data_IF_170553478953
#
_entry.id   IF_170553478953
#
_cell.length_a   1.000
_cell.length_b   1.000
_cell.length_c   1.000
_cell.angle_alpha   90.00
_cell.angle_beta   90.00
_cell.angle_gamma   90.00
#
_symmetry.space_group_name_H-M   'P 1'
#
loop_
_entity.id
_entity.type
_entity.pdbx_description
1 polymer ?
#
# COMPACT_ATOMS: atom_id res chain seq x y z
N UNK A 1 17.34 -20.38 16.59
CA UNK A 1 16.71 -19.85 15.11
C UNK A 1 15.81 -20.64 14.79
N UNK A 2 14.52 -20.20 14.97
CA UNK A 2 13.44 -20.25 14.16
C UNK A 2 13.13 -20.10 13.49
N UNK A 3 12.81 -20.86 12.00
CA UNK A 3 12.57 -20.63 10.58
C UNK A 3 10.79 -20.35 10.84
N UNK A 4 10.81 -19.17 11.29
CA UNK A 4 8.72 -19.23 10.73
C UNK A 4 8.37 -19.25 9.26
N UNK A 5 8.07 -20.24 9.48
CA UNK A 5 7.05 -20.93 8.18
C UNK A 5 5.76 -20.07 8.04
N UNK A 6 6.30 -18.76 7.01
CA UNK A 6 4.88 -18.02 6.86
C UNK A 6 3.88 -18.83 6.18
N UNK A 7 2.60 -18.91 6.41
CA UNK A 7 1.59 -19.76 5.82
C UNK A 7 1.30 -18.84 4.38
N UNK A 8 0.99 -19.52 3.64
CA UNK A 8 0.13 -18.64 2.23
C UNK A 8 -0.64 -18.04 2.77
N UNK A 9 -0.83 -16.64 2.31
CA UNK A 9 -1.53 -15.75 2.55
C UNK A 9 -2.97 -15.98 1.59
N UNK A 10 -4.15 -16.18 2.01
CA UNK A 10 -5.11 -16.58 0.58
C UNK A 10 -5.34 -14.77 0.22
N UNK A 11 -5.39 -14.89 -1.07
CA UNK A 11 -6.08 -13.57 -1.28
C UNK A 11 -7.75 -13.50 -1.86
N UNK A 12 -8.24 -12.48 -1.48
CA UNK A 12 -9.75 -12.78 -1.44
C UNK A 12 -10.56 -13.30 -3.09
N UNK A 13 -9.70 -13.09 -4.22
CA UNK A 13 -9.66 -14.35 -4.78
C UNK A 13 -9.76 -15.84 -4.84
N UNK A 14 -9.09 -16.15 -3.79
CA UNK A 14 -9.08 -17.83 -3.88
C UNK A 14 -8.05 -17.99 -4.44
N UNK A 15 -6.76 -16.90 -5.10
CA UNK A 15 -5.68 -17.22 -5.62
C UNK A 15 -4.39 -17.37 -4.66
N UNK A 16 -3.73 -18.26 -4.80
CA UNK A 16 -2.23 -18.95 -3.45
C UNK A 16 -1.23 -17.62 -4.20
N UNK A 17 -1.03 -17.19 -3.69
CA UNK A 17 0.35 -16.04 -4.58
C UNK A 17 1.68 -16.88 -4.25
N UNK A 18 2.20 -17.07 -5.45
CA UNK A 18 3.35 -17.90 -5.68
C UNK A 18 4.44 -18.02 -4.81
N UNK A 19 5.22 -18.58 -3.73
CA UNK A 19 6.15 -18.07 -2.87
C UNK A 19 7.45 -18.78 -3.31
N UNK A 20 8.69 -17.73 -2.95
CA UNK A 20 9.88 -18.57 -3.52
C UNK A 20 10.17 -19.40 -3.39
N UNK A 21 9.69 -20.05 -2.48
CA UNK A 21 10.14 -21.89 -2.28
C UNK A 21 9.04 -22.38 -2.96
N UNK A 22 8.16 -22.03 -3.57
CA UNK A 22 7.23 -22.75 -4.82
C UNK A 22 8.17 -22.61 -6.33
N UNK A 23 8.67 -21.84 -6.24
CA UNK A 23 9.88 -21.19 -7.69
C UNK A 23 10.86 -21.88 -7.41
N UNK A 24 11.86 -22.01 -6.03
CA UNK A 24 12.57 -23.08 -5.72
C UNK A 24 12.48 -24.58 -5.74
N UNK A 25 11.30 -25.20 -5.15
CA UNK A 25 11.03 -26.72 -5.45
C UNK A 25 10.88 -26.83 -6.92
N UNK A 26 10.24 -26.33 -7.54
CA UNK A 26 9.61 -26.28 -9.19
C UNK A 26 11.25 -26.61 -9.84
N UNK A 27 12.28 -25.36 -9.40
CA UNK A 27 13.32 -25.40 -10.09
C UNK A 27 14.30 -26.57 -9.78
N UNK A 28 14.90 -27.25 -8.07
CA UNK A 28 15.04 -28.82 -8.23
C UNK A 28 14.26 -29.63 -8.94
N UNK A 29 12.71 -29.95 -8.69
CA UNK A 29 12.52 -30.62 -9.40
C UNK A 29 13.02 -31.05 -10.72
N UNK A 30 12.65 -29.76 -11.71
CA UNK A 30 13.18 -30.11 -12.79
C UNK A 30 14.55 -30.37 -13.15
N UNK A 31 15.55 -29.85 -12.30
CA UNK A 31 16.96 -30.29 -12.40
C UNK A 31 16.91 -32.17 -11.93
N UNK A 32 16.09 -32.32 -10.93
CA UNK A 32 15.88 -33.69 -10.33
C UNK A 32 15.65 -34.64 -11.71
N UNK A 33 14.82 -33.85 -12.11
CA UNK A 33 14.11 -34.61 -13.78
C UNK A 33 15.02 -35.01 -14.60
N UNK A 34 16.00 -33.71 -14.82
CA UNK A 34 17.27 -33.50 -15.88
C UNK A 34 18.30 -34.93 -15.97
N UNK A 35 18.31 -35.32 -14.32
CA UNK A 35 19.28 -35.91 -13.70
C UNK A 35 18.67 -37.34 -14.02
N UNK A 36 17.41 -37.28 -13.40
CA UNK A 36 17.00 -39.12 -14.12
C UNK A 36 16.96 -39.42 -15.48
N UNK A 37 16.83 -38.43 -16.11
CA UNK A 37 16.28 -38.54 -17.53
C UNK A 37 18.29 -39.16 -18.18
N UNK A 38 19.14 -39.14 -17.34
CA UNK A 38 20.31 -39.83 -17.34
C UNK A 38 20.30 -41.39 -17.50
N UNK A 39 19.45 -41.98 -17.02
CA UNK A 39 19.07 -43.40 -16.30
C UNK A 39 18.32 -43.89 -16.92
N UNK A 40 17.74 -43.01 -18.21
CA UNK A 40 16.59 -43.84 -18.55
C UNK A 40 16.84 -44.25 -20.70
N UNK A 41 17.28 -45.56 -20.51
CA UNK A 41 17.64 -46.39 -21.78
C UNK A 41 16.68 -46.08 -22.66
N UNK A 42 15.64 -45.58 -22.54
CA UNK A 42 14.40 -45.34 -24.08
C UNK A 42 14.36 -44.08 -24.74
N UNK A 43 15.68 -43.71 -26.07
CA UNK A 43 15.95 -42.64 -26.25
C UNK A 43 14.69 -41.55 -26.71
N UNK A 44 13.39 -41.75 -27.13
CA UNK A 44 12.34 -41.10 -27.29
C UNK A 44 12.20 -40.52 -25.56
N UNK A 45 12.03 -41.12 -24.74
CA UNK A 45 11.14 -41.04 -23.37
C UNK A 45 12.30 -40.25 -22.31
N UNK A 46 13.90 -40.68 -22.72
CA UNK A 46 14.79 -39.14 -22.76
C UNK A 46 15.00 -38.14 -22.57
N UNK A 47 14.59 -37.93 -24.54
CA UNK A 47 14.39 -36.26 -24.20
C UNK A 47 13.32 -35.77 -23.94
N UNK A 48 12.24 -36.86 -23.69
CA UNK A 48 11.06 -36.12 -23.55
C UNK A 48 11.31 -35.21 -22.17
N UNK A 49 11.67 -36.41 -20.87
CA UNK A 49 12.20 -35.93 -19.70
C UNK A 49 12.99 -34.58 -19.50
N UNK A 50 13.81 -35.01 -20.46
CA UNK A 50 15.15 -33.93 -20.35
C UNK A 50 14.52 -32.76 -20.89
N UNK A 51 13.53 -32.44 -22.23
CA UNK A 51 12.67 -31.11 -22.44
C UNK A 51 11.62 -30.84 -21.10
N UNK A 52 11.13 -31.72 -20.81
CA UNK A 52 10.14 -30.85 -19.87
C UNK A 52 11.36 -30.51 -18.11
N UNK A 53 12.12 -31.02 -18.03
CA UNK A 53 13.17 -30.46 -17.36
C UNK A 53 13.92 -29.32 -17.77
N UNK A 54 14.36 -28.72 -18.52
CA UNK A 54 14.90 -27.53 -19.17
C UNK A 54 13.83 -26.72 -19.27
N UNK A 55 12.23 -27.24 -19.66
CA UNK A 55 11.07 -26.49 -19.40
C UNK A 55 11.07 -25.63 -18.48
N UNK A 56 10.45 -26.62 -16.58
CA UNK A 56 10.89 -26.43 -15.63
C UNK A 56 12.07 -25.04 -15.32
N UNK A 57 13.27 -25.82 -15.68
CA UNK A 57 14.38 -24.82 -14.98
C UNK A 57 14.17 -23.43 -16.26
N UNK A 58 14.01 -23.05 -17.42
CA UNK A 58 13.89 -22.07 -18.02
C UNK A 58 12.30 -21.24 -17.96
N UNK A 59 11.19 -21.67 -16.94
CA UNK A 59 9.90 -20.97 -16.55
C UNK A 59 10.49 -20.84 -14.95
N UNK A 60 10.67 -21.44 -13.86
CA UNK A 60 10.57 -21.46 -12.97
C UNK A 60 12.12 -20.39 -12.45
N UNK A 61 12.93 -20.64 -12.40
CA UNK A 61 14.47 -19.84 -12.45
C UNK A 61 13.97 -18.72 -12.39
N UNK A 62 13.92 -17.90 -13.94
CA UNK A 62 14.08 -16.20 -13.70
C UNK A 62 13.14 -15.78 -12.78
N UNK A 63 11.40 -16.70 -12.95
CA UNK A 63 10.69 -16.18 -11.87
C UNK A 63 11.36 -16.37 -10.28
N UNK A 64 11.91 -16.87 -9.71
CA UNK A 64 12.53 -17.04 -8.73
C UNK A 64 13.28 -15.79 -8.27
N UNK A 65 14.24 -15.71 -9.80
CA UNK A 65 15.24 -14.52 -9.41
C UNK A 65 14.77 -13.31 -9.23
N UNK A 66 13.51 -13.06 -10.10
CA UNK A 66 12.90 -12.19 -10.66
C UNK A 66 12.04 -11.58 -8.87
N UNK A 67 11.63 -12.37 -7.92
CA UNK A 67 11.28 -12.47 -7.28
C UNK A 67 12.10 -12.19 -5.74
N UNK A 68 13.47 -12.52 -6.08
CA UNK A 68 14.90 -12.09 -4.69
C UNK A 68 15.34 -10.67 -4.99
N UNK A 69 15.14 -10.41 -6.49
CA UNK A 69 15.81 -9.53 -6.57
C UNK A 69 14.55 -8.03 -6.57
N UNK A 70 13.35 -8.11 -6.69
CA UNK A 70 12.58 -7.26 -5.96
C UNK A 70 12.56 -7.32 -4.51
N UNK A 71 12.85 -8.59 -3.80
CA UNK A 71 12.72 -8.43 -1.95
C UNK A 71 14.51 -7.55 -2.05
N UNK A 72 15.15 -7.92 -2.56
CA UNK A 72 16.57 -7.37 -2.29
C UNK A 72 16.54 -5.72 -2.53
N UNK A 73 15.90 -5.69 -3.48
CA UNK A 73 15.85 -4.42 -4.06
C UNK A 73 15.37 -3.38 -3.56
N UNK A 74 14.17 -3.91 -2.69
CA UNK A 74 13.18 -2.86 -1.88
C UNK A 74 14.06 -2.29 -0.44
N UNK A 75 14.79 -3.67 0.09
CA UNK A 75 15.67 -3.38 1.05
C UNK A 75 16.91 -2.14 0.87
N UNK A 76 17.73 -3.15 0.18
CA UNK A 76 18.70 -1.73 -0.68
C UNK A 76 18.40 -0.44 -0.98
N UNK A 77 17.02 -0.31 -1.52
CA UNK A 77 16.36 1.29 -1.62
C UNK A 77 16.06 1.88 -0.39
N UNK A 78 15.45 1.30 0.60
CA UNK A 78 15.01 1.30 1.88
C UNK A 78 15.85 2.00 2.61
N UNK A 79 17.38 1.46 2.70
CA UNK A 79 19.01 1.58 2.84
C UNK A 79 19.60 2.56 2.69
N UNK A 80 19.49 3.07 1.08
CA UNK A 80 20.19 4.09 0.30
C UNK A 80 19.09 5.58 0.70
N UNK A 81 17.70 5.32 0.97
CA UNK A 81 16.73 5.88 0.94
C UNK A 81 17.33 6.71 2.68
N UNK A 82 17.90 6.24 3.29
CA UNK A 82 17.88 6.22 4.79
C UNK A 82 18.99 7.30 4.42
N UNK A 83 20.32 6.96 3.90
CA UNK A 83 21.30 7.42 3.79
C UNK A 83 21.17 8.72 2.82
N UNK A 84 20.09 8.78 2.34
CA UNK A 84 20.16 10.37 1.38
C UNK A 84 19.19 10.87 2.17
N UNK A 85 18.65 10.90 3.28
CA UNK A 85 17.96 11.93 3.67
C UNK A 85 16.93 11.88 3.41
N UNK A 86 16.15 10.74 2.51
CA UNK A 86 14.63 10.31 2.43
C UNK A 86 13.81 9.89 3.57
N UNK A 87 14.02 9.82 5.32
CA UNK A 87 13.42 9.15 6.00
C UNK A 87 13.80 10.32 7.15
N UNK A 88 12.99 11.03 8.01
CA UNK A 88 13.11 11.69 8.85
C UNK A 88 12.38 11.11 10.32
N UNK A 89 12.78 11.30 11.35
CA UNK A 89 11.90 11.13 12.55
C UNK A 89 11.43 12.45 12.82
N UNK A 90 10.12 11.86 13.19
CA UNK A 90 9.18 13.20 13.98
C UNK A 90 8.05 12.74 15.01
N UNK A 91 8.64 13.68 15.83
CA UNK A 91 7.87 13.18 17.76
C UNK A 91 6.50 13.05 17.10
N UNK A 92 5.66 13.49 16.50
CA UNK A 92 3.93 13.35 16.59
C UNK A 92 3.35 12.45 15.68
N UNK A 93 4.23 12.59 14.21
CA UNK A 93 3.86 11.79 12.76
C UNK A 93 4.91 10.56 13.03
N UNK A 94 6.09 10.46 14.07
CA UNK A 94 6.47 9.01 13.54
C UNK A 94 7.44 9.63 12.53
N UNK A 95 7.54 8.33 12.03
CA UNK A 95 8.81 8.40 10.47
C UNK A 95 8.01 8.76 9.25
N UNK A 96 8.56 9.93 8.87
CA UNK A 96 8.29 10.57 7.16
C UNK A 96 9.30 10.06 6.69
N UNK A 97 8.85 9.65 5.69
CA UNK A 97 9.15 8.79 4.25
C UNK A 97 9.14 9.83 3.36
N UNK A 98 10.21 10.32 2.22
CA UNK A 98 10.51 11.08 0.97
C UNK A 98 9.77 10.52 0.01
N UNK A 99 8.68 11.10 -0.56
CA UNK A 99 8.17 10.08 -1.91
C UNK A 99 8.73 11.45 -3.39
N UNK A 100 9.69 10.97 -3.61
CA UNK A 100 10.34 11.87 -4.73
C UNK A 100 9.37 12.37 -5.86
N UNK A 101 8.32 11.08 -6.15
CA UNK A 101 7.57 11.06 -7.39
C UNK A 101 6.72 11.89 -7.35
N UNK A 102 6.30 12.11 -6.27
CA UNK A 102 4.90 12.78 -5.66
C UNK A 102 5.60 14.36 -5.12
N UNK A 103 6.69 14.48 -4.41
CA UNK A 103 7.21 15.92 -4.02
C UNK A 103 6.48 15.53 -2.90
N UNK A 104 6.35 14.80 -2.08
CA UNK A 104 6.00 14.77 -0.79
C UNK A 104 6.15 13.94 0.24
N UNK A 105 6.13 14.04 1.53
CA UNK A 105 6.63 13.47 2.62
C UNK A 105 5.33 12.96 3.11
N UNK A 106 5.43 11.67 3.63
CA UNK A 106 4.23 9.99 4.04
C UNK A 106 5.14 10.16 5.32
N UNK A 107 4.10 10.29 6.01
CA UNK A 107 3.59 9.40 7.44
C UNK A 107 2.75 8.36 7.63
N UNK A 108 2.67 7.24 7.97
CA UNK A 108 1.12 6.67 8.36
C UNK A 108 1.45 6.87 10.30
N UNK A 109 0.09 7.51 10.58
CA UNK A 109 -0.22 7.44 11.95
C UNK A 109 -1.27 6.48 12.26
N UNK A 110 -1.15 5.60 13.79
CA UNK A 110 -1.93 4.58 13.73
C UNK A 110 -3.08 5.12 14.95
N UNK A 111 -3.98 5.01 14.62
CA UNK A 111 -5.17 5.43 15.57
C UNK A 111 -6.41 4.30 16.01
N UNK A 112 -5.98 3.69 17.40
CA UNK A 112 -6.92 2.93 17.48
C UNK A 112 -6.43 1.62 16.94
N UNK A 113 -7.34 0.79 15.81
CA UNK A 113 -7.40 0.13 14.82
C UNK A 113 -7.23 0.23 13.35
N UNK A 114 -7.40 1.78 13.54
CA UNK A 114 -6.92 2.31 12.18
C UNK A 114 -5.90 2.96 12.12
N UNK A 115 -4.95 2.98 10.58
CA UNK A 115 -4.25 3.65 9.93
C UNK A 115 -4.57 4.58 8.88
N UNK A 116 -3.95 5.52 9.44
CA UNK A 116 -4.08 6.98 8.80
C UNK A 116 -2.77 7.49 8.18
N UNK A 117 -3.13 7.54 6.89
CA UNK A 117 -2.09 8.35 5.66
C UNK A 117 -1.76 10.01 6.17
N UNK A 118 -0.34 10.22 6.18
CA UNK A 118 -0.44 11.57 5.97
C UNK A 118 0.64 12.18 5.12
N UNK A 119 0.13 12.84 4.07
CA UNK A 119 0.70 13.32 3.01
C UNK A 119 1.16 15.19 3.22
N UNK A 120 2.00 15.34 3.11
CA UNK A 120 2.86 16.88 2.97
C UNK A 120 3.56 17.13 1.86
N UNK A 121 3.38 18.33 1.30
CA UNK A 121 3.86 18.80 0.50
C UNK A 121 5.28 19.26 0.84
N UNK A 122 6.80 18.83 -0.33
CA UNK A 122 7.96 19.42 0.19
C UNK A 122 8.71 18.33 -0.98
N UNK A 123 9.51 19.48 -1.80
CA UNK A 123 10.22 18.96 -2.52
C UNK A 123 11.60 17.94 -2.13
N UNK A 124 12.55 18.75 -1.33
CA UNK A 124 13.36 18.10 -0.14
C UNK A 124 13.43 17.94 0.92
N UNK A 125 12.95 19.24 1.24
CA UNK A 125 12.06 19.12 3.19
C UNK A 125 10.43 19.20 3.02
N UNK A 126 9.54 18.53 4.20
CA UNK A 126 8.36 18.84 4.33
C UNK A 126 8.37 20.55 4.70
N UNK A 127 7.54 21.22 3.87
CA UNK A 127 7.12 22.29 4.24
C UNK A 127 7.00 22.58 5.61
N UNK A 128 7.50 23.50 6.35
CA UNK A 128 7.80 23.67 7.72
C UNK A 128 6.13 23.92 8.01
N UNK A 129 5.25 24.75 7.55
CA UNK A 129 4.30 25.63 7.93
C UNK A 129 3.28 24.32 8.04
N UNK A 130 3.48 23.01 6.83
CA UNK A 130 2.53 22.48 6.24
C UNK A 130 2.50 21.26 7.70
N UNK A 131 4.25 20.74 7.99
CA UNK A 131 4.43 20.18 8.90
C UNK A 131 3.80 20.54 10.35
N UNK A 132 3.83 21.81 10.77
CA UNK A 132 3.36 22.37 11.77
C UNK A 132 2.03 21.84 11.83
N UNK A 133 1.17 22.20 10.71
CA UNK A 133 -0.50 21.99 10.26
C UNK A 133 -0.64 20.78 10.75
N UNK A 134 -0.03 19.47 10.06
CA UNK A 134 -0.25 18.10 10.09
C UNK A 134 0.11 17.66 11.89
N UNK A 135 1.00 18.23 12.38
CA UNK A 135 1.04 17.99 13.84
C UNK A 135 -0.24 18.55 14.80
N UNK A 136 -0.71 19.57 14.27
CA UNK A 136 -1.42 19.96 15.30
C UNK A 136 -2.93 19.62 14.91
N UNK A 137 -2.95 19.24 14.01
CA UNK A 137 -4.03 18.38 13.59
C UNK A 137 -4.37 16.99 14.48
N UNK A 138 -3.38 15.80 13.97
CA UNK A 138 -2.72 14.82 14.37
C UNK A 138 -2.94 14.80 16.39
N UNK A 139 -2.57 15.65 16.84
CA UNK A 139 -2.78 15.85 17.86
C UNK A 139 -4.41 16.38 18.22
N UNK A 140 -5.46 16.48 17.62
CA UNK A 140 -6.69 17.11 17.99
C UNK A 140 -7.24 15.85 17.02
N UNK A 141 -6.79 14.54 16.39
CA UNK A 141 -7.44 13.51 16.19
C UNK A 141 -8.93 13.23 16.04
N UNK A 142 -9.04 12.83 17.20
CA UNK A 142 -9.86 12.62 17.55
C UNK A 142 -11.21 13.50 17.71
N UNK A 143 -11.26 14.46 17.72
CA UNK A 143 -12.02 15.72 18.01
C UNK A 143 -12.17 15.78 16.09
N UNK A 144 -11.16 15.93 15.27
CA UNK A 144 -11.28 15.81 14.13
C UNK A 144 -12.12 15.11 13.37
N UNK A 145 -12.06 13.63 13.89
CA UNK A 145 -12.60 12.42 13.22
C UNK A 145 -14.05 12.65 13.62
N UNK A 146 -14.53 12.70 14.44
CA UNK A 146 -16.07 13.35 14.98
C UNK A 146 -16.64 14.09 14.29
N UNK A 147 -15.92 15.44 14.21
CA UNK A 147 -16.80 16.03 13.28
C UNK A 147 -16.74 15.80 11.77
N UNK A 148 -15.98 15.52 10.82
CA UNK A 148 -16.18 14.36 9.83
C UNK A 148 -16.97 13.03 9.78
N UNK A 149 -17.36 12.44 11.06
CA UNK A 149 -17.95 11.66 10.90
C UNK A 149 -19.59 11.64 10.87
N UNK A 150 -19.75 12.89 11.71
CA UNK A 150 -20.96 13.83 11.30
C UNK A 150 -21.29 14.48 9.98
N UNK A 151 -20.66 15.05 9.80
CA UNK A 151 -20.49 15.08 8.56
C UNK A 151 -20.79 14.59 6.98
N UNK A 152 -20.31 13.23 7.20
CA UNK A 152 -20.41 12.33 6.30
C UNK A 152 -21.77 11.87 5.99
N UNK A 153 -22.46 11.64 7.78
CA UNK A 153 -23.68 11.17 7.76
C UNK A 153 -24.42 12.06 7.74
N UNK A 154 -24.40 13.37 7.79
CA UNK A 154 -24.84 14.34 6.95
C UNK A 154 -25.31 14.60 5.47
N UNK A 155 -24.37 14.66 4.74
CA UNK A 155 -24.60 14.45 3.34
C UNK A 155 -25.18 12.90 3.53
N UNK A 156 -24.97 11.83 3.79
CA UNK A 156 -25.41 10.36 3.72
C UNK A 156 -27.31 10.93 3.67
N UNK A 157 -27.49 11.78 4.65
CA UNK A 157 -28.94 11.81 4.88
C UNK A 157 -29.35 12.74 4.02
N UNK A 158 -28.50 13.81 2.99
CA UNK A 158 -28.91 14.59 2.43
C UNK A 158 -29.34 13.42 0.80
N UNK A 159 -27.95 12.93 0.78
CA UNK A 159 -28.31 11.95 -0.45
C UNK A 159 -29.21 11.07 -0.31
N UNK A 160 -29.88 10.20 0.50
CA UNK A 160 -30.88 9.23 0.80
C UNK A 160 -31.94 9.07 -0.10
N UNK A 161 -32.76 10.55 0.24
CA UNK A 161 -34.01 10.76 -0.98
C UNK A 161 -33.44 10.10 -2.39
N UNK A 162 -32.83 10.62 -2.84
CA UNK A 162 -32.20 10.64 -4.15
C UNK A 162 -31.45 9.53 -4.73
N UNK A 163 -30.61 8.91 -4.10
CA UNK A 163 -29.96 7.58 -4.35
C UNK A 163 -29.18 7.21 -3.13
N UNK A 164 -29.86 5.82 -2.36
CA UNK A 164 -29.68 5.25 -1.29
C UNK A 164 -29.32 4.17 -1.06
N UNK A 165 -28.29 4.11 -2.57
CA UNK A 165 -27.23 2.69 -2.57
C UNK A 165 -25.77 4.08 -2.34
N UNK A 166 -25.65 5.06 -2.75
CA UNK A 166 -24.67 6.30 -2.53
C UNK A 166 -25.12 6.82 -1.33
N UNK A 167 -26.02 6.63 -0.44
CA UNK A 167 -25.95 7.03 0.54
C UNK A 167 -25.49 5.94 1.63
N UNK A 168 -25.64 4.56 1.33
CA UNK A 168 -25.16 3.62 2.22
C UNK A 168 -23.93 3.32 2.25
N UNK A 169 -23.39 4.15 0.91
CA UNK A 169 -21.96 4.12 0.67
C UNK A 169 -21.60 5.31 1.26
N UNK A 170 -22.07 6.27 1.58
CA UNK A 170 -21.01 7.39 2.27
C UNK A 170 -21.25 6.85 3.65
N UNK A 171 -21.94 6.38 4.52
CA UNK A 171 -22.62 6.17 5.44
C UNK A 171 -20.82 4.74 5.84
N UNK A 172 -20.34 4.67 5.14
CA UNK A 172 -19.20 3.03 5.39
C UNK A 172 -18.30 4.01 5.21
N UNK A 173 -18.07 5.19 4.89
CA UNK A 173 -17.06 6.32 4.18
C UNK A 173 -15.95 5.96 6.06
N UNK A 174 -14.90 5.64 5.78
CA UNK A 174 -13.38 5.89 6.71
C UNK A 174 -12.23 6.60 6.07
N UNK A 175 -11.81 7.55 7.40
CA UNK A 175 -10.78 8.51 6.21
C UNK A 175 -9.55 7.54 6.78
N UNK A 176 -8.77 7.74 5.47
CA UNK A 176 -7.79 7.03 4.79
C UNK A 176 -6.51 7.76 4.30
N UNK A 177 -6.58 9.13 4.03
CA UNK A 177 -5.19 9.84 4.21
C UNK A 177 -5.74 11.28 4.77
N UNK A 178 -4.73 11.64 5.07
CA UNK A 178 -4.89 13.43 5.11
C UNK A 178 -3.74 14.26 4.72
N UNK A 179 -4.02 15.41 3.53
CA UNK A 179 -3.22 15.48 2.84
C UNK A 179 -2.78 16.94 2.61
N UNK A 180 -2.12 17.72 2.94
CA UNK A 180 -1.50 19.19 3.39
C UNK A 180 -0.46 19.43 2.20
N UNK A 181 -1.44 20.12 1.17
CA UNK A 181 -0.82 20.69 -0.45
C UNK A 181 -0.78 22.13 -0.54
N UNK A 182 -0.96 22.96 0.45
CA UNK A 182 -1.31 24.35 -0.07
C UNK A 182 -0.55 25.00 1.17
N UNK A 183 0.75 25.32 1.16
CA UNK A 183 1.48 26.13 1.66
C UNK A 183 1.30 27.65 2.18
N UNK A 184 0.52 28.04 1.20
CA UNK A 184 -0.27 29.96 1.28
C UNK A 184 -1.45 29.50 2.16
N UNK A 185 -2.18 28.28 2.55
CA UNK A 185 -3.20 27.67 3.31
C UNK A 185 -3.37 26.39 3.99
N UNK A 186 -2.47 26.99 5.02
CA UNK A 186 -1.78 25.59 5.91
C UNK A 186 -3.07 25.14 6.99
N UNK A 187 -4.50 25.95 7.21
CA UNK A 187 -5.36 25.37 7.47
C UNK A 187 -6.25 24.59 6.76
N UNK A 188 -5.71 24.77 5.48
CA UNK A 188 -6.82 23.84 4.19
C UNK A 188 -5.95 22.66 4.40
N UNK A 189 -6.86 21.37 3.79
CA UNK A 189 -6.34 20.29 4.69
C UNK A 189 -7.38 19.13 2.90
N UNK A 190 -7.24 18.59 2.57
CA UNK A 190 -7.79 17.40 1.87
C UNK A 190 -7.68 15.86 2.64
N UNK A 191 -9.24 15.86 2.95
CA UNK A 191 -9.39 14.05 3.35
C UNK A 191 -9.43 13.28 2.51
N UNK A 192 -9.37 12.20 2.50
CA UNK A 192 -9.52 11.00 1.45
C UNK A 192 -10.08 10.38 2.36
N UNK A 193 -11.28 9.75 1.77
CA UNK A 193 -11.61 8.48 2.67
C UNK A 193 -11.92 7.09 1.72
N UNK A 194 -11.87 5.80 2.03
CA UNK A 194 -12.00 4.33 2.09
C UNK A 194 -13.14 4.31 2.17
N UNK A 195 -14.24 3.96 0.86
CA UNK A 195 -15.50 3.24 1.14
C UNK A 195 -15.65 1.62 0.78
N UNK A 196 -16.55 1.10 0.54
CA UNK A 196 -17.16 -0.24 0.53
C UNK A 196 -16.87 -0.57 -1.36
N UNK A 197 -16.76 0.39 -2.35
CA UNK A 197 -16.14 0.50 -3.30
C UNK A 197 -15.07 0.65 -3.83
N UNK A 198 -14.00 0.13 -4.08
CA UNK A 198 -12.63 -0.21 -3.99
C UNK A 198 -12.45 1.17 -5.45
N UNK A 199 -13.15 0.95 -6.33
CA UNK A 199 -12.69 1.85 -7.45
C UNK A 199 -13.09 3.58 -7.28
N UNK A 200 -13.90 3.95 -5.95
CA UNK A 200 -14.43 5.04 -6.09
C UNK A 200 -13.91 5.81 -4.77
N UNK A 201 -12.94 7.00 -5.08
CA UNK A 201 -12.09 7.95 -4.47
C UNK A 201 -13.39 8.83 -3.93
N UNK A 202 -13.47 8.65 -2.68
CA UNK A 202 -14.20 10.03 -2.06
C UNK A 202 -13.13 10.66 -1.04
N UNK A 203 -13.56 12.25 -0.93
CA UNK A 203 -12.43 13.32 -0.40
C UNK A 203 -13.35 14.33 -0.26
N UNK A 204 -13.01 15.14 0.85
CA UNK A 204 -13.51 16.35 1.24
C UNK A 204 -12.53 17.44 1.66
N UNK A 205 -12.60 18.97 1.66
CA UNK A 205 -11.89 19.65 2.42
C UNK A 205 -12.51 20.23 3.65
N UNK A 206 -11.30 20.40 4.60
CA UNK A 206 -11.18 20.67 5.59
C UNK A 206 -10.45 22.24 6.06
N UNK A 207 -11.27 23.08 5.87
CA UNK A 207 -10.95 24.83 6.30
C UNK A 207 -10.99 25.69 7.36
N UNK A 208 -10.09 25.65 8.29
CA UNK A 208 -10.51 26.45 9.34
C UNK A 208 -11.24 25.86 10.16
N UNK A 209 -11.28 24.72 10.73
CA UNK A 209 -12.68 24.19 11.45
C UNK A 209 -13.85 23.57 10.98
N UNK A 210 -14.45 23.47 9.30
CA UNK A 210 -15.09 23.68 8.76
C UNK A 210 -15.00 22.53 7.30
N UNK A 211 -15.55 21.50 7.39
CA UNK A 211 -15.72 20.71 6.18
C UNK A 211 -16.65 21.17 4.96
N UNK A 212 -16.45 20.94 4.20
CA UNK A 212 -16.88 21.15 2.91
C UNK A 212 -16.54 20.48 1.39
N UNK A 213 -17.84 19.85 0.49
CA UNK A 213 -17.90 19.20 -0.56
C UNK A 213 -17.19 17.59 -0.55
N UNK A 214 -18.14 17.07 -0.26
CA UNK A 214 -17.95 15.22 -0.37
C UNK A 214 -18.34 15.14 -1.64
N UNK A 215 -17.00 15.03 -2.41
CA UNK A 215 -17.09 14.81 -3.69
C UNK A 215 -16.56 13.33 -4.13
N UNK A 216 -16.82 12.34 -5.11
CA UNK A 216 -16.22 11.65 -5.51
C UNK A 216 -15.20 11.20 -7.06
N UNK A 217 -14.41 10.53 -7.24
CA UNK A 217 -14.00 10.43 -8.81
C UNK A 217 -14.01 9.06 -8.90
N UNK A 218 -14.31 7.92 -10.40
CA UNK A 218 -14.56 7.40 -10.60
C UNK A 218 -13.84 6.98 -11.73
#
# INVERSE_FOLDING_TARGET
MALSLTRPRLTAAGDVEPTVWDALIGGALGLLLIYAAGYIPYRILHWLVLGLGWLFVLVMFPSALVMIWTRVSSRVWAAVSRVRGDVRPDSQLGRLTRNRRNRCWEATVVRGARQVEILIEGADEPNPQLLASARNLIARFDSLESKVMAFVVGEAESAAPEDPEIAGEIRALEISSLKFHWPDRPGRVEIDFKGPDEDRFWACEYVDGELSGLDYDS
#
